data_IF_159237580696
#
_entry.id   IF_159237580696
#
_cell.length_a   1.000
_cell.length_b   1.000
_cell.length_c   1.000
_cell.angle_alpha   90.00
_cell.angle_beta   90.00
_cell.angle_gamma   90.00
#
_symmetry.space_group_name_H-M   'P 1'
#
loop_
_entity.id
_entity.type
_entity.pdbx_description
1 polymer ?
#
# COMPACT_ATOMS: atom_id res chain seq x y z
N UNK A 1 13.69 2.29 5.88
CA UNK A 1 13.03 3.24 5.89
C UNK A 1 13.57 2.92 7.64
N UNK A 2 14.14 3.95 8.24
CA UNK A 2 14.29 4.13 9.45
C UNK A 2 14.27 5.69 10.09
N UNK A 3 13.37 5.58 11.30
CA UNK A 3 12.73 7.22 11.89
C UNK A 3 13.83 7.17 12.68
N UNK A 4 13.93 8.61 12.32
CA UNK A 4 14.94 9.22 13.35
C UNK A 4 14.30 8.83 14.43
N UNK A 5 15.17 8.50 15.64
CA UNK A 5 14.85 8.46 16.94
C UNK A 5 14.46 9.32 17.58
N UNK A 6 14.82 10.61 17.55
CA UNK A 6 14.18 11.81 17.88
C UNK A 6 13.10 12.16 17.75
N UNK A 7 12.59 11.72 16.50
CA UNK A 7 11.24 11.90 15.58
C UNK A 7 10.17 11.00 16.17
N UNK A 8 10.20 10.04 17.03
CA UNK A 8 9.50 9.01 17.48
C UNK A 8 8.22 9.49 18.21
N UNK A 9 6.99 9.41 18.10
CA UNK A 9 5.92 9.92 19.37
C UNK A 9 6.38 9.38 20.69
N UNK A 10 6.21 9.63 21.82
CA UNK A 10 6.36 9.62 23.03
C UNK A 10 5.22 8.66 23.65
N UNK A 11 4.30 7.66 22.61
CA UNK A 11 3.26 7.09 22.96
C UNK A 11 4.21 5.36 22.62
N UNK A 12 3.33 5.02 24.06
CA UNK A 12 3.33 3.53 23.67
C UNK A 12 2.87 2.88 22.39
N UNK A 13 3.93 1.79 21.57
CA UNK A 13 4.04 1.13 20.86
C UNK A 13 2.51 0.05 21.63
N UNK A 14 1.31 -0.08 20.20
CA UNK A 14 -0.09 -1.23 20.32
C UNK A 14 0.35 -2.04 19.45
N UNK A 15 0.19 -3.26 20.01
CA UNK A 15 0.21 -4.66 19.55
C UNK A 15 -1.31 -4.52 18.79
N UNK A 16 -1.19 -4.39 17.28
CA UNK A 16 -2.25 -5.07 16.65
C UNK A 16 -2.29 -6.11 15.99
N UNK A 17 -2.99 -7.57 17.21
CA UNK A 17 -3.83 -8.46 16.73
C UNK A 17 -5.23 -8.45 15.77
N UNK A 18 -4.98 -9.84 14.94
CA UNK A 18 -6.13 -9.07 14.21
C UNK A 18 -6.21 -10.54 13.43
N UNK A 19 -7.88 -11.09 13.38
CA UNK A 19 -8.22 -12.56 13.04
C UNK A 19 -8.37 -12.46 11.45
N UNK A 20 -8.23 -13.39 10.80
CA UNK A 20 -8.50 -13.40 9.04
C UNK A 20 -9.68 -12.66 9.11
N UNK A 21 -9.57 -11.38 8.06
CA UNK A 21 -10.24 -10.45 7.71
C UNK A 21 -10.48 -9.46 8.22
N UNK A 22 -10.12 -8.98 9.57
CA UNK A 22 -9.86 -7.71 10.02
C UNK A 22 -8.78 -6.64 9.01
N UNK A 23 -9.33 -5.66 9.47
CA UNK A 23 -8.75 -4.90 8.21
C UNK A 23 -7.52 -3.53 9.12
N UNK A 24 -6.75 -2.90 9.23
CA UNK A 24 -5.97 -1.48 9.59
C UNK A 24 -6.04 -0.82 8.73
N UNK A 25 -6.98 0.15 9.38
CA UNK A 25 -6.38 1.73 9.06
C UNK A 25 -5.66 2.13 9.40
N UNK A 26 -4.34 2.93 8.70
CA UNK A 26 -3.44 3.36 9.52
C UNK A 26 -2.87 4.49 8.46
N UNK A 27 -2.45 5.86 8.72
CA UNK A 27 -2.35 7.05 8.59
C UNK A 27 -0.65 6.20 7.78
N UNK A 28 -0.32 7.11 6.72
CA UNK A 28 1.24 6.85 6.06
C UNK A 28 2.28 7.51 6.67
N UNK A 29 2.00 8.43 7.70
CA UNK A 29 2.97 8.87 8.65
C UNK A 29 2.91 8.33 10.51
N UNK A 30 2.10 7.32 10.13
CA UNK A 30 1.90 6.13 11.62
C UNK A 30 3.00 5.42 11.64
N UNK A 31 3.74 5.42 12.42
CA UNK A 31 4.91 4.90 12.93
C UNK A 31 4.97 3.56 12.90
N UNK A 32 5.28 2.09 12.37
CA UNK A 32 4.73 0.68 12.23
C UNK A 32 5.66 0.20 12.53
N UNK A 33 5.79 -1.19 13.11
CA UNK A 33 6.91 -2.22 12.54
C UNK A 33 6.10 -3.61 12.81
N UNK A 34 6.41 -4.58 12.28
CA UNK A 34 6.57 -5.82 12.60
C UNK A 34 7.82 -6.65 13.11
N UNK A 35 7.74 -7.60 14.35
CA UNK A 35 8.61 -8.66 14.77
C UNK A 35 9.01 -9.64 13.52
N UNK A 36 9.82 -10.56 13.86
CA UNK A 36 10.51 -11.79 13.13
C UNK A 36 9.65 -12.53 13.83
N UNK A 37 8.27 -13.09 12.76
CA UNK A 37 7.66 -14.45 12.83
C UNK A 37 8.16 -15.73 13.42
N UNK A 38 8.39 -16.00 14.51
CA UNK A 38 8.87 -17.58 15.29
C UNK A 38 7.99 -18.47 15.66
N UNK A 39 6.84 -18.37 14.54
CA UNK A 39 5.70 -19.69 14.99
C UNK A 39 5.88 -21.12 13.57
N UNK A 40 5.61 -21.57 13.88
CA UNK A 40 5.10 -22.76 12.48
C UNK A 40 4.28 -22.29 11.64
N UNK A 41 3.71 -21.38 11.76
CA UNK A 41 2.63 -20.62 10.97
C UNK A 41 2.91 -19.48 9.73
N UNK A 42 2.53 -19.39 8.64
CA UNK A 42 3.04 -18.28 7.66
C UNK A 42 1.82 -17.38 8.32
N UNK A 43 2.33 -16.28 8.23
CA UNK A 43 1.29 -14.71 8.49
C UNK A 43 1.72 -13.83 6.97
N UNK A 44 0.63 -13.90 6.39
CA UNK A 44 0.24 -13.00 5.15
C UNK A 44 -0.66 -11.85 5.65
N UNK A 45 0.08 -10.82 4.94
CA UNK A 45 -1.08 -9.50 4.74
C UNK A 45 -1.20 -8.83 3.09
N UNK A 46 -2.02 -8.10 3.26
CA UNK A 46 -2.38 -7.42 1.95
C UNK A 46 -2.26 -6.01 2.47
N UNK A 47 -1.67 -5.10 1.63
CA UNK A 47 -1.41 -3.65 1.83
C UNK A 47 -2.09 -3.56 0.46
N UNK A 48 -3.14 -2.38 1.03
CA UNK A 48 -3.63 -1.48 -0.04
C UNK A 48 -2.79 0.26 0.69
N UNK A 49 -2.84 1.03 -0.66
CA UNK A 49 -2.59 2.05 -0.55
C UNK A 49 -3.65 2.87 -1.42
N UNK A 50 -3.69 3.67 -0.77
CA UNK A 50 -5.04 5.14 -1.52
C UNK A 50 -4.40 6.31 -1.29
N UNK A 51 -4.59 6.94 -2.18
CA UNK A 51 -4.02 8.35 -2.53
C UNK A 51 -5.26 9.20 -3.04
N UNK A 52 -5.05 10.77 -3.11
CA UNK A 52 -5.93 11.58 -3.62
C UNK A 52 -5.76 11.58 -5.39
N UNK A 53 -6.68 11.28 -5.65
CA UNK A 53 -6.68 11.74 -7.63
C UNK A 53 -6.17 12.41 -8.09
N UNK A 54 -4.98 12.74 -9.05
CA UNK A 54 -4.15 13.08 -9.67
C UNK A 54 -3.05 13.85 -8.89
N UNK A 55 -2.79 13.39 -7.78
CA UNK A 55 -1.78 13.43 -7.01
C UNK A 55 -0.45 12.40 -7.39
N UNK A 56 0.58 12.93 -7.61
CA UNK A 56 2.05 11.62 -8.34
C UNK A 56 2.15 10.53 -6.85
N UNK A 57 1.92 9.33 -7.12
CA UNK A 57 2.30 8.14 -6.92
C UNK A 57 3.50 7.97 -6.03
N UNK A 58 5.01 8.70 -6.64
CA UNK A 58 6.08 8.41 -6.65
C UNK A 58 6.38 6.95 -7.21
N UNK A 59 5.72 6.34 -7.54
CA UNK A 59 5.76 4.92 -8.03
C UNK A 59 4.98 4.70 -9.70
N UNK A 60 5.62 5.46 -10.37
CA UNK A 60 5.31 5.74 -11.64
C UNK A 60 5.34 4.49 -12.67
N UNK A 61 5.52 3.24 -12.12
CA UNK A 61 5.75 1.87 -12.71
C UNK A 61 4.84 1.10 -12.47
N UNK A 62 3.70 1.30 -11.56
CA UNK A 62 2.67 0.83 -11.56
C UNK A 62 1.46 1.51 -11.74
N UNK A 63 0.35 0.17 -12.08
CA UNK A 63 -0.70 1.27 -12.72
C UNK A 63 -1.46 2.31 -11.28
N UNK A 64 -1.98 2.95 -12.00
CA UNK A 64 -2.99 4.21 -11.44
C UNK A 64 -4.00 3.70 -11.65
N UNK A 65 -4.99 4.05 -10.88
CA UNK A 65 -7.14 4.25 -11.34
C UNK A 65 -7.90 4.53 -10.20
N UNK A 66 -8.70 5.22 -10.71
CA UNK A 66 -9.46 5.54 -9.54
C UNK A 66 -10.34 4.54 -8.85
N UNK A 67 -10.14 4.27 -7.76
CA UNK A 67 -11.52 3.21 -7.21
C UNK A 67 -12.34 3.96 -6.51
N UNK A 68 -12.55 5.41 -6.08
CA UNK A 68 -14.00 5.96 -5.45
C UNK A 68 -13.71 7.55 -6.19
N UNK A 69 -14.87 7.90 -6.70
CA UNK A 69 -15.21 9.47 -7.13
C UNK A 69 -16.85 10.09 -6.74
N UNK A 70 -16.85 10.77 -6.41
CA UNK A 70 -18.49 11.42 -6.03
C UNK A 70 -18.75 12.92 -7.84
N UNK A 71 -17.73 13.03 -7.31
CA UNK A 71 -18.00 14.24 -8.50
C UNK A 71 -17.64 13.92 -9.83
N UNK A 72 -17.04 12.68 -9.86
CA UNK A 72 -17.10 12.11 -11.26
C UNK A 72 -17.82 10.33 -11.33
N UNK A 73 -18.21 10.10 -11.07
CA UNK A 73 -18.74 8.27 -10.67
C UNK A 73 -17.92 7.54 -11.79
N UNK A 74 -18.26 7.78 -13.00
CA UNK A 74 -18.44 7.46 -14.24
C UNK A 74 -16.41 7.41 -14.14
N UNK A 75 -15.58 7.93 -13.56
CA UNK A 75 -14.02 7.56 -13.61
C UNK A 75 -14.00 6.27 -12.81
N UNK A 76 -14.22 5.72 -12.18
CA UNK A 76 -13.96 4.54 -11.19
C UNK A 76 -13.83 3.60 -11.81
N UNK A 77 -12.34 3.11 -11.98
CA UNK A 77 -12.35 1.77 -12.59
C UNK A 77 -13.02 0.76 -11.90
N UNK A 78 -13.96 -0.10 -12.17
CA UNK A 78 -14.53 -1.57 -11.44
C UNK A 78 -14.62 -2.49 -12.18
N UNK A 79 -13.69 -2.77 -13.43
CA UNK A 79 -13.79 -3.60 -14.19
C UNK A 79 -12.24 -4.99 -13.84
N UNK A 80 -13.06 -5.99 -13.32
CA UNK A 80 -11.41 -7.15 -13.17
C UNK A 80 -10.55 -7.19 -14.23
N UNK A 81 -11.07 -7.90 -15.35
CA UNK A 81 -10.27 -7.97 -16.53
C UNK A 81 -9.37 -6.71 -16.57
N UNK A 82 -9.99 -5.87 -16.77
CA UNK A 82 -9.21 -4.45 -17.07
C UNK A 82 -7.87 -4.08 -16.05
N UNK A 83 -8.05 -4.54 -14.95
CA UNK A 83 -7.72 -4.01 -13.61
C UNK A 83 -6.30 -5.36 -13.93
N UNK A 84 -6.88 -6.75 -14.07
CA UNK A 84 -5.65 -7.66 -14.53
C UNK A 84 -4.63 -7.28 -15.50
N UNK A 85 -5.44 -6.88 -16.96
CA UNK A 85 -4.30 -6.17 -17.85
C UNK A 85 -3.52 -4.96 -17.41
N UNK A 86 -3.38 -4.31 -16.84
CA UNK A 86 -3.24 -3.10 -16.12
C UNK A 86 -2.06 -3.65 -15.37
N UNK A 87 -2.14 -4.43 -14.75
CA UNK A 87 -0.98 -5.06 -13.82
C UNK A 87 -0.01 -6.26 -14.55
N UNK A 88 -0.35 -6.53 -15.41
CA UNK A 88 0.31 -7.55 -16.21
C UNK A 88 1.07 -7.13 -17.22
N UNK A 89 0.39 -5.98 -17.53
CA UNK A 89 1.40 -4.89 -18.85
C UNK A 89 2.07 -3.78 -17.91
N UNK A 90 1.68 -3.57 -16.70
CA UNK A 90 2.97 -3.27 -16.06
C UNK A 90 4.23 -3.47 -15.44
N UNK A 91 3.96 -4.93 -15.40
CA UNK A 91 5.00 -6.38 -15.06
C UNK A 91 5.69 -6.60 -16.31
N UNK A 92 4.93 -6.48 -17.60
CA UNK A 92 5.68 -6.99 -18.83
C UNK A 92 6.60 -5.49 -19.17
N UNK A 93 5.68 -4.66 -19.51
CA UNK A 93 6.12 -3.72 -19.94
C UNK A 93 6.57 -2.39 -19.13
N UNK A 94 7.65 -2.56 -18.37
CA UNK A 94 8.02 -1.81 -17.07
C UNK A 94 8.56 0.45 -17.58
N UNK A 95 7.54 0.92 -17.26
CA UNK A 95 7.69 2.04 -17.53
C UNK A 95 7.94 3.10 -16.09
N UNK A 96 8.67 4.53 -16.42
CA UNK A 96 9.14 5.37 -15.15
C UNK A 96 9.93 4.49 -14.00
N UNK A 97 9.25 4.82 -12.98
CA UNK A 97 10.29 4.47 -11.46
C UNK A 97 10.05 3.14 -10.92
N UNK A 98 10.22 2.05 -10.54
CA UNK A 98 9.82 1.18 -9.57
C UNK A 98 10.84 0.97 -8.47
N UNK A 99 10.70 2.34 -7.95
CA UNK A 99 11.95 2.34 -6.45
C UNK A 99 11.36 1.66 -5.42
N UNK A 100 12.04 0.31 -5.46
CA UNK A 100 11.84 -0.68 -4.30
C UNK A 100 13.26 -0.42 -3.65
N UNK A 101 13.77 -0.74 -2.24
CA UNK A 101 14.56 -0.24 -1.88
C UNK A 101 15.25 -1.04 -2.68
N UNK A 102 16.81 -0.17 -3.18
CA UNK A 102 18.03 -1.00 -3.23
C UNK A 102 19.01 -1.68 -2.24
N UNK A 103 19.06 -2.83 -1.65
CA UNK A 103 19.75 -3.44 -0.94
C UNK A 103 21.11 -2.21 -0.51
#
# INVERSE_FOLDING_TARGET
>A
TTIDPALMPGVEPVALECHKGDVVFMNRFTPHRSTPNKSEHCRWSLDLRYQTTGHHTGRTAHPDFVVRSASRPASVMNDYDEWCRLWVDAFENPKGVAAHRAE
#
